data_IF_975484910584
#
_entry.id   IF_975484910584
#
_cell.length_a   1.000
_cell.length_b   1.000
_cell.length_c   1.000
_cell.angle_alpha   90.00
_cell.angle_beta   90.00
_cell.angle_gamma   90.00
#
_symmetry.space_group_name_H-M   'P 1'
#
loop_
_entity.id
_entity.type
_entity.pdbx_description
1 polymer ?
#
# COMPACT_ATOMS: atom_id res chain seq x y z
N UNK A 1 -10.28 16.49 29.96
CA UNK A 1 -10.57 16.27 28.46
C UNK A 1 -11.37 18.09 28.19
N UNK A 2 -10.52 19.01 26.92
CA UNK A 2 -10.85 20.23 26.58
C UNK A 2 -12.14 20.13 25.58
N UNK A 3 -13.08 21.05 26.25
CA UNK A 3 -14.27 20.30 25.00
C UNK A 3 -13.64 20.94 23.47
N UNK A 4 -13.11 21.70 23.35
CA UNK A 4 -12.27 22.15 22.24
C UNK A 4 -11.70 21.29 21.79
N UNK A 5 -10.86 20.04 22.00
CA UNK A 5 -10.33 18.85 22.02
C UNK A 5 -11.23 18.06 21.44
N UNK A 6 -12.06 18.15 22.33
CA UNK A 6 -13.33 17.26 21.76
C UNK A 6 -14.04 17.50 20.30
N UNK A 7 -14.44 18.47 20.73
CA UNK A 7 -14.71 19.09 19.48
C UNK A 7 -14.63 18.63 17.92
N UNK A 8 -13.27 19.24 17.76
CA UNK A 8 -11.84 19.22 16.89
C UNK A 8 -11.70 17.43 16.64
N UNK A 9 -11.86 16.45 17.82
CA UNK A 9 -11.43 15.42 17.27
C UNK A 9 -12.97 14.71 16.91
N UNK A 10 -14.08 14.94 16.91
CA UNK A 10 -15.83 14.87 16.30
C UNK A 10 -15.33 15.16 14.78
N UNK A 11 -15.12 17.12 14.67
CA UNK A 11 -14.86 17.42 13.38
C UNK A 11 -13.83 16.01 12.43
N UNK A 12 -12.65 16.02 13.04
CA UNK A 12 -12.20 14.83 12.25
C UNK A 12 -12.11 13.44 12.07
N UNK A 13 -13.14 12.79 13.09
CA UNK A 13 -13.63 11.57 12.65
C UNK A 13 -15.01 11.98 12.15
N UNK A 14 -15.74 13.24 12.05
CA UNK A 14 -17.10 13.56 11.11
C UNK A 14 -17.07 13.09 9.87
N UNK A 15 -15.62 13.55 9.42
CA UNK A 15 -15.22 14.31 8.28
C UNK A 15 -14.60 13.25 7.69
N UNK A 16 -14.33 11.93 8.11
CA UNK A 16 -13.70 10.91 7.93
C UNK A 16 -14.72 9.94 7.65
N UNK A 17 -15.99 9.77 8.26
CA UNK A 17 -16.67 8.98 8.60
C UNK A 17 -17.49 9.54 7.89
N UNK A 18 -17.81 10.44 7.20
CA UNK A 18 -18.71 10.86 6.17
C UNK A 18 -18.43 10.49 4.83
N UNK A 19 -16.74 11.20 4.41
CA UNK A 19 -15.78 10.39 3.43
C UNK A 19 -16.27 9.00 3.30
N UNK A 20 -15.46 8.57 4.17
CA UNK A 20 -16.23 7.15 3.90
C UNK A 20 -18.10 6.58 3.64
N UNK A 21 -18.71 6.97 4.06
CA UNK A 21 -19.84 6.57 3.47
C UNK A 21 -20.02 7.21 2.63
N UNK A 22 -19.73 8.14 1.93
CA UNK A 22 -19.95 9.04 0.58
C UNK A 22 -19.28 7.90 -0.80
N UNK A 23 -17.98 7.33 -0.29
CA UNK A 23 -17.24 6.45 -1.07
C UNK A 23 -16.66 7.34 -2.27
N UNK A 24 -15.30 6.69 -2.91
CA UNK A 24 -14.42 7.40 -4.40
C UNK A 24 -13.89 8.76 -3.38
N UNK A 25 -13.88 9.49 -4.23
CA UNK A 25 -13.33 10.77 -4.13
C UNK A 25 -13.46 11.40 -2.46
N UNK A 26 -15.22 11.28 -2.43
CA UNK A 26 -15.20 11.94 -1.37
C UNK A 26 -14.96 12.25 -0.38
N UNK A 27 -13.78 11.24 0.51
CA UNK A 27 -13.33 11.24 1.62
C UNK A 27 -11.92 12.39 1.32
N UNK A 28 -11.53 12.44 0.20
CA UNK A 28 -10.68 13.50 0.16
C UNK A 28 -11.35 15.03 0.65
N UNK A 29 -12.35 15.37 -0.40
CA UNK A 29 -13.45 16.16 -0.11
C UNK A 29 -13.79 16.83 1.35
N UNK A 30 -14.27 15.44 1.96
CA UNK A 30 -14.92 15.60 3.22
C UNK A 30 -13.51 15.97 4.11
N UNK A 31 -12.26 15.62 4.19
CA UNK A 31 -11.24 16.28 4.68
C UNK A 31 -10.97 17.37 4.59
N UNK A 32 -10.95 18.03 3.07
CA UNK A 32 -10.90 19.72 2.98
C UNK A 32 -12.18 20.10 3.55
N UNK A 33 -12.70 19.80 3.36
CA UNK A 33 -14.25 20.49 4.23
C UNK A 33 -13.93 20.38 6.28
N UNK A 34 -13.35 19.14 6.46
CA UNK A 34 -12.75 19.09 8.14
C UNK A 34 -11.72 20.11 8.11
N UNK A 35 -10.83 20.31 7.00
CA UNK A 35 -9.55 21.28 7.14
C UNK A 35 -10.12 22.50 7.49
N UNK A 36 -11.42 23.22 6.72
CA UNK A 36 -12.09 24.35 6.57
C UNK A 36 -12.71 24.78 7.70
N UNK A 37 -13.75 23.53 8.54
CA UNK A 37 -14.17 23.28 9.91
C UNK A 37 -13.21 23.67 10.70
N UNK A 38 -11.77 23.19 10.98
CA UNK A 38 -10.85 23.09 11.81
C UNK A 38 -10.18 24.34 12.00
N UNK A 39 -10.08 25.39 10.74
CA UNK A 39 -9.50 26.74 10.31
C UNK A 39 -10.69 27.63 11.39
N UNK A 40 -11.37 27.50 9.98
CA UNK A 40 -12.47 28.61 10.07
C UNK A 40 -13.44 28.97 11.19
N UNK A 41 -14.02 27.62 11.91
CA UNK A 41 -14.99 27.95 12.73
C UNK A 41 -14.40 27.65 13.92
N UNK A 42 -12.82 26.70 14.07
CA UNK A 42 -12.75 26.29 15.34
C UNK A 42 -11.09 27.22 15.95
N UNK A 43 -10.94 27.95 14.44
CA UNK A 43 -9.47 28.75 14.63
C UNK A 43 -8.22 27.92 14.76
N UNK A 44 -8.44 26.75 14.00
CA UNK A 44 -6.90 25.96 14.08
C UNK A 44 -5.99 26.48 13.16
N UNK A 45 -5.05 26.46 13.45
CA UNK A 45 -3.86 26.36 12.07
C UNK A 45 -3.39 25.30 11.33
N UNK A 46 -3.83 25.95 10.32
CA UNK A 46 -3.92 24.43 8.56
C UNK A 46 -2.88 24.09 8.90
N UNK A 47 -2.57 22.42 9.01
CA UNK A 47 -0.91 21.85 9.00
C UNK A 47 -0.83 22.00 7.28
N UNK A 48 0.28 21.31 6.88
CA UNK A 48 0.87 21.44 5.91
C UNK A 48 0.07 20.39 4.69
N UNK A 49 -0.07 20.91 3.44
CA UNK A 49 -0.47 20.42 2.45
C UNK A 49 0.17 19.12 1.92
N UNK A 50 0.42 17.57 1.47
CA UNK A 50 1.43 16.96 1.55
C UNK A 50 1.33 17.26 -0.27
N UNK A 51 2.20 17.99 -0.82
CA UNK A 51 2.22 18.32 -1.99
C UNK A 51 3.28 17.22 -2.39
N UNK A 52 4.56 17.08 -1.94
CA UNK A 52 5.85 16.20 -2.05
C UNK A 52 5.03 14.44 -2.11
N UNK A 53 4.12 14.15 -1.28
CA UNK A 53 3.68 12.69 -1.66
C UNK A 53 2.72 12.70 -3.15
N UNK A 54 2.16 13.79 -2.99
CA UNK A 54 0.94 14.08 -4.23
C UNK A 54 1.57 14.38 -5.39
N UNK A 55 2.87 14.73 -5.09
CA UNK A 55 4.00 14.83 -6.79
C UNK A 55 4.98 13.53 -7.01
N UNK A 56 4.84 13.07 -5.96
CA UNK A 56 5.51 11.24 -6.25
C UNK A 56 4.37 10.75 -6.78
N UNK A 57 3.12 10.31 -6.07
CA UNK A 57 2.26 9.69 -6.54
C UNK A 57 1.70 10.00 -8.04
N UNK A 58 1.61 11.30 -8.41
CA UNK A 58 1.07 11.78 -9.53
C UNK A 58 2.43 11.36 -10.77
N UNK A 59 3.77 11.29 -10.54
CA UNK A 59 4.52 10.84 -11.31
C UNK A 59 4.76 9.47 -11.59
N UNK A 60 4.64 8.72 -10.76
CA UNK A 60 4.58 7.19 -10.14
C UNK A 60 3.48 6.62 -11.52
N UNK A 61 2.34 7.01 -11.30
CA UNK A 61 1.14 6.69 -11.76
C UNK A 61 1.05 7.07 -13.31
N UNK A 62 2.13 8.21 -13.89
CA UNK A 62 2.16 8.27 -15.10
C UNK A 62 2.94 7.18 -16.13
N UNK A 63 4.27 6.89 -15.43
CA UNK A 63 5.13 5.88 -15.33
C UNK A 63 4.13 4.55 -15.41
N UNK A 64 3.25 4.17 -15.10
CA UNK A 64 2.49 2.83 -14.84
C UNK A 64 1.17 3.24 -15.87
N UNK A 65 0.76 4.34 -15.92
CA UNK A 65 -0.32 4.49 -17.12
C UNK A 65 0.53 4.53 -18.26
N UNK A 66 1.67 4.80 -18.81
CA UNK A 66 2.22 4.41 -20.33
C UNK A 66 2.66 3.13 -20.12
N UNK A 67 3.19 2.53 -18.86
CA UNK A 67 3.51 0.73 -19.04
C UNK A 67 2.03 0.18 -18.89
N UNK A 68 0.89 0.54 -18.85
CA UNK A 68 -0.19 0.11 -18.47
C UNK A 68 -1.00 0.07 -20.80
N UNK A 69 -0.76 1.40 -20.92
CA UNK A 69 -1.21 1.33 -22.72
C UNK A 69 -0.18 0.95 -23.37
N UNK A 70 0.80 0.60 -23.44
CA UNK A 70 1.81 -0.35 -23.90
C UNK A 70 1.52 -1.68 -23.66
N UNK A 71 0.88 -2.15 -23.25
CA UNK A 71 0.57 -3.99 -22.49
C UNK A 71 1.55 -4.65 -22.04
N UNK A 72 2.31 -3.50 -21.15
CA UNK A 72 3.42 -4.04 -20.55
C UNK A 72 2.86 -4.62 -18.94
N UNK A 73 1.86 -4.13 -18.45
CA UNK A 73 1.23 -4.88 -17.53
C UNK A 73 0.31 -5.93 -17.86
N UNK A 74 -0.38 -6.30 -19.13
CA UNK A 74 -0.71 -7.70 -19.27
C UNK A 74 0.27 -8.57 -19.78
N UNK A 75 1.60 -8.47 -20.40
CA UNK A 75 2.51 -9.07 -20.29
C UNK A 75 2.41 -9.90 -18.86
N UNK A 76 3.22 -8.45 -18.01
CA UNK A 76 3.81 -9.02 -16.47
C UNK A 76 2.72 -10.11 -15.78
N UNK A 77 1.42 -10.07 -16.35
CA UNK A 77 -0.13 -10.32 -15.57
C UNK A 77 0.27 -11.72 -16.51
N UNK A 78 0.33 -11.70 -17.74
CA UNK A 78 0.80 -13.36 -18.29
C UNK A 78 1.96 -14.01 -17.86
N UNK A 79 3.22 -13.57 -17.01
CA UNK A 79 4.27 -14.16 -17.12
C UNK A 79 3.78 -14.69 -15.67
N UNK A 80 2.78 -13.80 -14.79
CA UNK A 80 2.60 -14.38 -14.04
C UNK A 80 1.47 -15.65 -13.74
N UNK A 81 0.79 -15.12 -14.21
CA UNK A 81 -0.64 -16.48 -14.94
C UNK A 81 0.00 -18.02 -15.43
N UNK A 82 1.13 -17.99 -16.06
CA UNK A 82 2.32 -19.03 -16.70
C UNK A 82 2.79 -19.51 -15.19
N UNK A 83 3.02 -18.89 -14.30
CA UNK A 83 3.77 -19.08 -12.64
C UNK A 83 2.98 -19.61 -12.24
N UNK A 84 1.78 -19.14 -12.00
CA UNK A 84 0.27 -19.95 -11.28
C UNK A 84 -0.13 -21.05 -11.98
N UNK A 85 -0.37 -21.67 -13.45
CA UNK A 85 -0.43 -22.12 -13.75
C UNK A 85 0.20 -23.27 -14.03
N UNK A 86 1.37 -23.14 -13.64
CA UNK A 86 2.84 -23.87 -13.58
C UNK A 86 2.80 -25.16 -12.36
N UNK A 87 2.41 -24.54 -11.41
CA UNK A 87 2.06 -24.75 -10.36
C UNK A 87 1.02 -24.10 -9.16
N UNK A 88 -0.21 -24.52 -9.93
CA UNK A 88 -1.37 -24.25 -9.53
C UNK A 88 -1.81 -24.88 -7.37
N UNK A 89 -1.01 -25.60 -7.34
CA UNK A 89 -1.46 -27.00 -5.93
C UNK A 89 -0.97 -25.59 -4.89
N UNK A 90 0.35 -24.68 -5.42
CA UNK A 90 0.88 -24.19 -4.57
C UNK A 90 0.53 -22.73 -4.69
N UNK A 91 -0.62 -22.04 -5.26
CA UNK A 91 -1.51 -21.09 -5.36
C UNK A 91 -1.48 -20.17 -3.89
N UNK A 92 -1.88 -20.76 -3.18
CA UNK A 92 -2.08 -19.67 -1.79
C UNK A 92 -0.38 -19.01 -1.35
N UNK A 93 0.53 -19.28 -2.04
CA UNK A 93 2.30 -18.78 -1.88
C UNK A 93 2.57 -18.01 -3.15
N UNK A 94 2.05 -18.95 -4.31
CA UNK A 94 2.45 -17.74 -5.39
C UNK A 94 1.92 -16.70 -5.99
N UNK A 95 -0.03 -16.89 -5.24
CA UNK A 95 -0.09 -15.71 -5.71
C UNK A 95 -0.25 -14.21 -4.52
N UNK A 96 0.41 -14.84 -3.63
CA UNK A 96 0.84 -13.23 -2.67
C UNK A 96 1.81 -12.90 -3.10
N UNK A 97 2.74 -13.37 -3.75
CA UNK A 97 4.42 -13.81 -4.08
C UNK A 97 4.65 -12.78 -5.24
N UNK A 98 3.59 -13.56 -6.34
CA UNK A 98 3.22 -12.27 -7.38
C UNK A 98 2.23 -11.07 -6.89
N UNK A 99 1.65 -10.85 -6.54
CA UNK A 99 1.17 -9.58 -6.54
C UNK A 99 1.65 -8.80 -5.33
N UNK A 100 2.29 -9.24 -4.28
CA UNK A 100 3.66 -8.66 -3.59
C UNK A 100 4.72 -8.06 -4.56
N UNK A 101 5.60 -8.63 -5.31
CA UNK A 101 6.53 -8.19 -6.21
C UNK A 101 5.64 -7.84 -7.43
N UNK A 102 4.84 -7.31 -8.08
CA UNK A 102 3.97 -6.59 -8.53
C UNK A 102 3.66 -5.18 -8.08
N UNK A 103 3.57 -5.45 -6.37
CA UNK A 103 3.40 -4.17 -5.61
C UNK A 103 4.35 -2.99 -5.85
N UNK A 104 5.70 -4.12 -5.28
CA UNK A 104 7.17 -3.89 -4.88
C UNK A 104 7.37 -2.64 -6.27
N UNK A 105 7.78 -3.21 -7.65
CA UNK A 105 7.54 -2.33 -8.68
C UNK A 105 6.83 -1.20 -9.38
N UNK A 106 5.81 -1.67 -8.81
CA UNK A 106 4.45 -0.35 -9.34
C UNK A 106 4.45 0.36 -8.01
N UNK A 107 4.77 0.57 -6.56
CA UNK A 107 4.80 1.41 -5.76
C UNK A 107 2.92 1.61 -5.21
N UNK A 108 2.08 0.83 -5.96
CA UNK A 108 0.66 0.62 -5.75
C UNK A 108 0.34 -0.59 -5.37
N UNK A 109 -0.55 -1.02 -4.62
CA UNK A 109 -1.38 -2.12 -4.22
C UNK A 109 -2.41 -2.15 -4.94
N UNK A 110 -3.11 -1.26 -6.45
CA UNK A 110 -4.32 -1.90 -7.54
C UNK A 110 -3.04 -2.86 -8.47
N UNK A 111 -2.40 -2.70 -8.59
CA UNK A 111 -2.02 -4.23 -9.34
C UNK A 111 -2.08 -5.13 -9.17
N UNK A 112 -3.15 -5.68 -8.26
CA UNK A 112 -3.60 -6.85 -7.54
C UNK A 112 -4.62 -7.22 -8.11
N UNK A 113 -5.84 -6.05 -8.50
CA UNK A 113 -6.43 -5.98 -9.97
C UNK A 113 -6.61 -6.83 -10.90
N UNK A 114 -5.26 -7.00 -11.54
CA UNK A 114 -5.07 -7.57 -12.75
C UNK A 114 -4.58 -8.98 -12.45
N UNK A 115 -4.24 -9.64 -11.46
CA UNK A 115 -4.18 -10.98 -10.96
C UNK A 115 -5.35 -11.35 -10.15
N UNK A 116 -6.47 -10.80 -10.09
CA UNK A 116 -7.40 -11.20 -9.10
C UNK A 116 -8.03 -12.45 -10.15
N UNK A 117 -8.64 -11.99 -11.09
CA UNK A 117 -9.23 -13.12 -11.83
C UNK A 117 -8.59 -14.69 -12.16
N UNK A 118 -7.12 -13.92 -12.87
CA UNK A 118 -6.26 -15.38 -12.96
C UNK A 118 -6.40 -16.46 -11.48
N UNK A 119 -5.81 -15.45 -10.70
CA UNK A 119 -6.23 -16.01 -8.78
C UNK A 119 -7.32 -16.60 -8.92
N UNK A 120 -8.37 -16.63 -8.94
CA UNK A 120 -9.55 -17.05 -8.81
C UNK A 120 -9.73 -18.38 -9.95
N UNK A 121 -9.46 -17.59 -11.10
CA UNK A 121 -9.70 -19.11 -12.22
C UNK A 121 -8.81 -20.39 -11.60
N UNK A 122 -7.10 -19.97 -11.68
CA UNK A 122 -6.04 -21.23 -11.32
C UNK A 122 -7.31 -22.11 -9.68
N UNK A 123 -7.33 -21.15 -8.66
CA UNK A 123 -8.22 -21.74 -7.49
C UNK A 123 -8.91 -22.67 -8.08
N UNK A 124 -10.38 -22.09 -8.47
CA UNK A 124 -11.36 -23.27 -9.35
C UNK A 124 -10.59 -24.19 -9.74
N UNK A 125 -9.64 -24.17 -10.80
CA UNK A 125 -9.33 -25.47 -11.67
C UNK A 125 -8.83 -26.39 -10.47
N UNK A 126 -8.36 -26.30 -9.49
CA UNK A 126 -7.40 -27.05 -8.59
C UNK A 126 -8.37 -27.17 -7.25
N UNK A 127 -9.85 -26.72 -7.63
CA UNK A 127 -10.68 -27.03 -6.09
C UNK A 127 -10.50 -26.73 -5.03
N UNK A 128 -9.57 -25.61 -4.95
CA UNK A 128 -9.40 -24.94 -4.17
C UNK A 128 -10.01 -22.97 -3.81
N UNK A 129 -10.44 -23.13 -3.04
CA UNK A 129 -11.34 -22.31 -2.23
C UNK A 129 -10.75 -20.37 -2.80
N UNK A 130 -11.35 -19.40 -3.55
CA UNK A 130 -10.31 -18.85 -3.71
C UNK A 130 -9.94 -17.64 -2.94
N UNK A 131 -11.22 -17.51 -2.00
CA UNK A 131 -11.21 -16.79 -0.63
C UNK A 131 -9.57 -16.84 -0.12
N UNK A 132 -8.93 -18.16 0.18
CA UNK A 132 -8.18 -18.52 0.46
C UNK A 132 -6.92 -17.63 0.13
N UNK A 133 -6.03 -18.09 -1.64
CA UNK A 133 -5.04 -17.51 -2.56
C UNK A 133 -5.28 -15.81 -2.13
N UNK A 134 -6.90 -15.52 -2.73
CA UNK A 134 -7.20 -14.01 -2.95
C UNK A 134 -7.27 -13.03 -1.88
N UNK A 135 -6.92 -13.60 -0.35
CA UNK A 135 -7.41 -12.68 0.58
C UNK A 135 -5.79 -12.46 0.43
N UNK A 136 -5.18 -13.55 0.86
CA UNK A 136 -3.97 -12.85 1.24
C UNK A 136 -2.98 -12.38 0.04
N UNK A 137 -3.34 -12.43 -1.26
CA UNK A 137 -3.03 -11.54 -2.62
C UNK A 137 -3.05 -10.17 -2.14
N UNK A 138 -4.50 -10.11 -1.76
CA UNK A 138 -5.19 -8.48 -1.56
C UNK A 138 -4.28 -8.26 -0.32
N UNK A 139 -3.92 -8.76 0.81
CA UNK A 139 -3.39 -8.65 1.95
C UNK A 139 -1.53 -7.91 1.52
N UNK A 140 -1.09 -8.87 1.01
CA UNK A 140 0.24 -9.15 0.04
C UNK A 140 0.71 -7.50 -0.95
N UNK A 141 -0.18 -7.23 -1.93
CA UNK A 141 -0.45 -6.38 -2.66
C UNK A 141 -0.44 -4.56 -1.46
N UNK A 142 -0.84 -4.84 -0.59
CA UNK A 142 -0.91 -3.82 0.26
C UNK A 142 0.29 -3.58 1.25
N UNK A 143 0.76 -4.67 2.02
CA UNK A 143 1.85 -4.66 2.61
C UNK A 143 3.07 -4.37 1.93
N UNK A 144 3.18 -4.80 0.64
CA UNK A 144 4.28 -4.76 -0.05
C UNK A 144 4.35 -2.81 -0.49
N UNK A 145 3.37 -2.33 -0.27
CA UNK A 145 3.71 -0.81 -0.20
C UNK A 145 5.19 -0.32 0.63
N UNK A 146 4.84 -0.56 1.87
CA UNK A 146 5.82 -0.18 2.51
C UNK A 146 6.93 -1.06 2.61
N UNK A 147 7.56 -1.58 1.69
CA UNK A 147 8.39 -2.30 0.61
C UNK A 147 8.99 -1.57 -0.43
N UNK A 148 7.96 -0.76 -0.95
CA UNK A 148 8.42 -0.69 -2.28
C UNK A 148 9.45 0.68 -2.26
N UNK A 149 10.71 0.52 -3.21
CA UNK A 149 11.64 1.66 -3.36
C UNK A 149 10.91 3.15 -3.81
N UNK A 150 9.44 2.71 -4.82
CA UNK A 150 9.24 3.49 -5.62
C UNK A 150 7.78 3.95 -4.95
N UNK A 151 7.21 3.48 -3.91
CA UNK A 151 6.48 4.30 -2.99
C UNK A 151 6.46 5.60 -2.12
N UNK A 152 5.59 6.24 -2.34
CA UNK A 152 5.45 8.12 -1.33
C UNK A 152 5.66 7.23 0.17
N UNK A 153 5.04 6.29 0.56
CA UNK A 153 5.53 6.20 2.04
C UNK A 153 6.49 5.16 2.65
N UNK A 154 7.31 5.14 1.44
CA UNK A 154 8.69 4.40 1.83
C UNK A 154 9.88 5.82 1.35
N UNK A 155 9.43 6.51 0.52
CA UNK A 155 10.34 7.47 -0.02
C UNK A 155 10.32 8.82 1.84
N UNK A 156 9.21 8.89 2.15
CA UNK A 156 8.55 9.60 3.03
C UNK A 156 9.37 8.86 4.33
N UNK A 157 9.47 7.47 4.72
CA UNK A 157 10.39 7.08 6.05
C UNK A 157 11.68 7.06 5.69
N UNK A 158 12.03 6.80 4.50
CA UNK A 158 13.30 7.03 4.58
C UNK A 158 14.11 8.82 4.72
N UNK A 159 13.08 9.91 4.28
CA UNK A 159 13.69 10.65 3.83
C UNK A 159 13.32 11.17 5.50
N UNK A 160 13.19 10.84 6.32
CA UNK A 160 12.95 11.37 7.86
C UNK A 160 14.01 10.19 8.75
N UNK A 161 14.08 8.83 8.43
CA UNK A 161 15.18 8.14 9.23
C UNK A 161 16.66 8.21 8.93
N UNK A 162 17.02 8.83 7.11
CA UNK A 162 18.32 8.66 6.62
C UNK A 162 19.39 9.91 8.14
N UNK A 163 18.11 11.06 8.28
CA UNK A 163 19.32 12.13 8.85
C UNK A 163 19.42 11.17 10.08
N UNK A 164 18.71 10.33 10.60
CA UNK A 164 18.87 10.20 12.00
C UNK A 164 19.28 8.70 11.86
N UNK A 165 20.24 8.54 10.82
CA UNK A 165 21.51 7.45 10.42
C UNK A 165 21.84 6.34 10.15
N UNK A 166 20.00 5.99 9.71
CA UNK A 166 19.55 4.62 9.03
C UNK A 166 20.08 4.70 7.09
N UNK A 167 21.03 3.93 7.17
CA UNK A 167 21.11 3.94 5.96
C UNK A 167 19.59 2.82 4.89
N UNK A 168 19.37 3.91 3.86
CA UNK A 168 18.54 3.59 3.15
C UNK A 168 17.92 2.01 2.42
N UNK A 169 19.44 1.26 2.19
CA UNK A 169 19.61 -0.01 1.91
C UNK A 169 19.27 -0.84 2.95
N UNK A 170 19.97 -0.68 3.99
CA UNK A 170 19.13 -1.25 5.55
C UNK A 170 17.60 -1.06 5.52
N UNK A 171 17.37 0.34 5.37
CA UNK A 171 15.38 0.28 5.52
C UNK A 171 14.37 -0.38 4.62
N UNK A 172 15.39 -0.54 3.63
CA UNK A 172 14.62 -1.38 2.09
C UNK A 172 15.16 -3.29 2.55
N UNK A 173 15.82 -3.73 3.13
CA UNK A 173 16.38 -4.77 3.26
C UNK A 173 15.33 -4.99 4.27
N UNK A 174 15.26 -4.79 5.68
CA UNK A 174 14.52 -5.02 6.70
C UNK A 174 13.08 -5.26 6.10
N UNK A 175 12.88 -3.89 5.93
CA UNK A 175 10.81 -4.06 5.21
C UNK A 175 10.89 -5.16 4.20
N UNK A 176 11.89 -5.22 3.11
CA UNK A 176 11.54 -6.72 2.24
C UNK A 176 11.20 -7.83 3.12
N UNK A 177 12.12 -8.23 3.89
CA UNK A 177 12.26 -9.25 4.36
C UNK A 177 11.35 -9.54 5.55
N UNK A 178 10.71 -8.42 6.70
CA UNK A 178 9.82 -9.05 7.30
C UNK A 178 8.27 -8.82 7.03
N UNK A 179 8.22 -8.19 5.35
CA UNK A 179 6.86 -8.05 5.20
C UNK A 179 6.74 -9.09 4.05
N UNK A 180 7.78 -9.64 3.43
CA UNK A 180 7.21 -11.07 2.71
C UNK A 180 7.26 -11.99 3.32
N UNK A 181 8.07 -12.30 4.60
CA UNK A 181 7.95 -13.01 5.20
C UNK A 181 6.66 -13.31 6.31
N UNK A 182 6.31 -12.26 6.53
CA UNK A 182 5.19 -12.68 7.21
C UNK A 182 3.87 -12.47 6.40
N UNK A 183 3.58 -12.03 5.34
CA UNK A 183 2.94 -12.65 4.28
C UNK A 183 2.92 -14.31 3.75
N UNK A 184 4.16 -14.99 3.42
CA UNK A 184 4.65 -16.23 3.49
C UNK A 184 4.11 -16.88 5.08
N UNK A 185 4.37 -16.81 5.65
CA UNK A 185 3.56 -16.91 7.43
C UNK A 185 2.08 -17.17 7.23
N UNK A 186 1.85 -16.12 6.94
CA UNK A 186 -0.09 -16.35 7.02
C UNK A 186 -0.18 -16.98 5.43
N UNK A 187 0.38 -17.08 4.53
CA UNK A 187 -0.14 -18.21 3.71
C UNK A 187 0.20 -19.99 3.93
N UNK A 188 1.36 -19.95 4.83
CA UNK A 188 1.46 -21.02 5.56
C UNK A 188 0.38 -21.67 6.43
N UNK A 189 -0.19 -20.92 7.65
CA UNK A 189 -1.09 -20.73 8.32
C UNK A 189 -2.33 -21.51 7.66
N UNK A 190 -2.81 -20.16 6.52
CA UNK A 190 -4.03 -20.69 5.95
C UNK A 190 -3.58 -22.00 4.94
N UNK A 191 -2.79 -22.57 4.25
CA UNK A 191 -2.32 -23.83 3.73
C UNK A 191 -2.52 -25.00 5.10
N UNK A 192 -2.02 -24.65 6.03
CA UNK A 192 -2.04 -25.52 7.69
C UNK A 192 -3.43 -26.14 7.67
N UNK A 193 -4.24 -24.40 8.37
CA UNK A 193 -5.27 -24.48 9.11
C UNK A 193 -7.16 -24.25 8.12
N UNK A 194 -6.98 -23.61 7.14
CA UNK A 194 -7.91 -22.86 6.13
C UNK A 194 -8.51 -24.38 5.84
N UNK A 195 -9.73 -24.08 5.59
CA UNK A 195 -10.53 -25.01 4.68
C UNK A 195 -10.63 -24.21 3.06
N UNK A 196 -9.90 -25.32 2.62
CA UNK A 196 -9.81 -24.97 1.14
C UNK A 196 -10.24 -25.71 -0.11
N UNK A 197 -11.16 -26.85 0.38
CA UNK A 197 -12.11 -27.37 -0.47
C UNK A 197 -13.12 -26.85 -0.96
N UNK A 198 -13.03 -26.00 -2.11
CA UNK A 198 -14.24 -25.66 -2.78
C UNK A 198 -15.53 -26.03 -2.79
N UNK A 199 -15.30 -27.51 -3.35
CA UNK A 199 -16.53 -28.68 -3.41
C UNK A 199 -17.53 -28.74 -1.76
N UNK A 200 -16.90 -28.04 -0.69
CA UNK A 200 -17.31 -28.34 0.32
C UNK A 200 -17.59 -26.69 1.30
N UNK A 201 -17.96 -25.58 0.32
CA UNK A 201 -18.75 -24.43 0.32
C UNK A 201 -20.02 -23.78 -0.18
N UNK A 202 -20.57 -24.36 0.74
CA UNK A 202 -22.06 -23.82 0.98
C UNK A 202 -22.80 -22.97 -0.38
N UNK A 203 -21.55 -21.73 0.18
CA UNK A 203 -21.69 -20.53 -1.86
C UNK A 203 -21.75 -20.93 -2.27
N UNK A 204 -20.65 -21.60 -2.74
CA UNK A 204 -20.43 -22.36 -3.85
C UNK A 204 -21.50 -22.89 -4.88
N UNK A 205 -21.60 -24.46 -3.78
CA UNK A 205 -22.63 -25.04 -4.48
C UNK A 205 -24.17 -24.38 -4.62
N UNK A 206 -24.73 -23.42 -3.91
CA UNK A 206 -25.67 -22.64 -4.23
C UNK A 206 -25.69 -21.73 -5.71
N UNK A 207 -24.55 -21.21 -5.37
CA UNK A 207 -24.10 -20.41 -6.66
C UNK A 207 -24.44 -21.17 -7.63
N UNK A 208 -23.60 -22.17 -7.17
CA UNK A 208 -23.57 -23.50 -9.20
C UNK A 208 -24.71 -23.90 -9.02
N UNK A 209 -25.91 -24.23 -8.30
CA UNK A 209 -26.85 -24.24 -8.82
C UNK A 209 -27.73 -23.45 -9.32
N UNK A 210 -27.28 -21.93 -8.85
CA UNK A 210 -28.09 -20.95 -9.57
C UNK A 210 -27.86 -20.35 -10.89
N UNK A 211 -26.58 -21.05 -11.76
CA UNK A 211 -25.77 -20.83 -12.81
C UNK A 211 -25.11 -19.63 -12.64
N UNK A 212 -25.30 -19.42 -11.28
CA UNK A 212 -24.19 -17.59 -11.51
C UNK A 212 -22.33 -18.23 -11.32
N UNK A 213 -22.12 -19.74 -11.31
CA UNK A 213 -20.69 -19.64 -11.41
C UNK A 213 -20.04 -19.93 -13.20
N UNK A 214 -19.01 -19.15 -13.92
CA UNK A 214 -18.89 -19.07 -14.80
C UNK A 214 -18.09 -19.93 -15.37
N UNK A 215 -18.27 -21.17 -16.42
CA UNK A 215 -17.32 -22.32 -16.52
C UNK A 215 -16.02 -21.58 -17.13
N UNK A 216 -15.14 -22.58 -16.44
CA UNK A 216 -13.56 -22.43 -16.73
C UNK A 216 -12.97 -22.25 -18.14
N UNK A 217 -13.63 -20.43 -18.69
CA UNK A 217 -12.86 -20.19 -19.96
C UNK A 217 -11.39 -20.10 -20.06
N UNK A 218 -10.80 -20.03 -20.42
CA UNK A 218 -9.48 -19.64 -20.79
C UNK A 218 -9.57 -18.89 -21.84
N UNK A 219 -10.17 -17.82 -21.34
CA UNK A 219 -10.22 -16.72 -22.36
C UNK A 219 -9.03 -16.70 -23.34
N UNK A 220 -8.99 -16.26 -24.57
CA UNK A 220 -8.09 -16.33 -25.26
C UNK A 220 -7.61 -14.55 -24.99
N UNK A 221 -6.67 -13.91 -24.62
CA UNK A 221 -6.75 -12.73 -24.13
C UNK A 221 -5.49 -12.33 -25.86
N UNK A 222 -6.23 -11.67 -26.07
CA UNK A 222 -5.93 -10.86 -27.59
C UNK A 222 -4.36 -10.90 -27.57
N UNK A 223 -3.91 -10.64 -28.87
CA UNK A 223 -2.46 -10.75 -29.19
C UNK A 223 -1.47 -9.22 -28.33
N UNK A 224 -0.38 -9.30 -27.85
CA UNK A 224 -0.35 -8.35 -26.59
C UNK A 224 0.88 -7.11 -27.81
N UNK A 225 0.40 -6.08 -27.61
CA UNK A 225 1.16 -4.83 -28.31
C UNK A 225 2.74 -5.21 -28.49
N UNK A 226 2.86 -4.88 -30.03
CA UNK A 226 4.19 -4.66 -30.26
C UNK A 226 5.41 -4.07 -28.82
N UNK A 227 4.84 -3.05 -28.21
CA UNK A 227 5.88 -2.14 -27.07
C UNK A 227 5.50 -3.00 -25.65
N UNK A 228 4.67 -4.07 -25.87
CA UNK A 228 4.45 -4.85 -23.95
C UNK A 228 5.57 -5.18 -23.37
N UNK A 229 6.72 -6.15 -24.29
CA UNK A 229 7.96 -6.50 -23.17
C UNK A 229 8.93 -5.28 -23.50
N UNK A 230 9.08 -4.13 -24.42
CA UNK A 230 10.07 -3.21 -24.40
C UNK A 230 9.54 -2.39 -23.49
N UNK A 231 8.08 -2.28 -23.02
CA UNK A 231 7.91 -1.25 -21.78
C UNK A 231 7.70 -1.41 -20.56
N UNK A 232 7.74 -2.65 -20.29
CA UNK A 232 8.08 -3.68 -18.64
C UNK A 232 9.60 -3.74 -18.91
N UNK A 233 10.73 -3.61 -19.36
CA UNK A 233 12.25 -3.44 -19.34
C UNK A 233 12.78 -2.40 -19.39
N UNK A 234 11.88 -1.17 -20.34
CA UNK A 234 12.33 0.29 -19.81
C UNK A 234 11.68 0.41 -17.94
N UNK A 235 10.77 -0.11 -17.58
CA UNK A 235 10.14 -0.03 -16.11
C UNK A 235 11.05 -0.47 -15.50
N UNK A 236 11.39 -1.34 -15.71
CA UNK A 236 12.03 -2.48 -14.44
C UNK A 236 13.50 -1.87 -14.64
N UNK A 237 14.39 -1.48 -15.74
CA UNK A 237 15.59 -0.38 -15.79
C UNK A 237 15.21 0.72 -15.00
N UNK A 238 14.54 1.81 -15.19
CA UNK A 238 14.07 3.02 -15.00
C UNK A 238 14.15 2.50 -13.27
N UNK A 239 13.48 1.66 -12.70
CA UNK A 239 13.13 1.31 -11.82
C UNK A 239 14.28 0.71 -10.55
N UNK A 240 14.78 0.32 -10.98
CA UNK A 240 16.61 -0.02 -10.48
C UNK A 240 17.45 1.36 -10.97
N UNK A 241 17.64 2.53 -11.92
CA UNK A 241 17.94 3.17 -11.88
C UNK A 241 18.01 4.34 -10.25
N UNK A 242 16.35 4.38 -10.35
CA UNK A 242 15.70 5.03 -9.43
C UNK A 242 16.86 4.18 -7.54
N UNK A 243 16.54 3.19 -7.25
CA UNK A 243 17.06 2.50 -6.45
C UNK A 243 18.81 2.50 -6.30
N UNK A 244 19.38 2.43 -7.47
CA UNK A 244 20.57 2.81 -7.47
C UNK A 244 21.24 3.94 -7.52
N UNK A 245 20.37 4.70 -7.89
CA UNK A 245 20.78 6.49 -7.59
C UNK A 245 20.58 6.54 -5.85
N UNK A 246 19.37 6.29 -5.06
CA UNK A 246 18.73 6.55 -3.99
C UNK A 246 20.07 5.68 -3.06
N UNK A 247 20.42 4.99 -3.05
CA UNK A 247 21.72 4.06 -2.56
C UNK A 247 22.54 4.98 -2.72
N UNK A 248 23.15 5.68 -3.57
CA UNK A 248 24.50 6.38 -4.09
C UNK A 248 24.58 7.81 -3.27
N UNK A 249 23.41 8.39 -3.36
CA UNK A 249 23.08 9.55 -2.17
C UNK A 249 22.93 9.16 -1.16
N UNK A 250 22.35 8.26 -0.52
CA UNK A 250 22.44 7.66 0.75
C UNK A 250 23.73 7.98 1.53
N UNK A 251 23.52 8.90 2.80
CA UNK A 251 24.80 9.07 3.57
C UNK A 251 26.29 7.76 4.02
N UNK A 252 25.44 6.74 3.76
CA UNK A 252 26.27 5.48 4.56
C UNK A 252 26.62 5.19 3.34
N UNK A 253 26.38 5.02 1.82
CA UNK A 253 26.88 4.69 0.78
C UNK A 253 28.22 6.18 0.34
N UNK A 254 27.64 7.17 0.64
CA UNK A 254 28.26 8.36 0.27
C UNK A 254 29.13 8.65 -1.07
N UNK A 255 28.68 7.85 -2.34
CA UNK A 255 29.08 7.95 -3.28
C UNK A 255 28.89 9.42 -3.97
N UNK A 256 27.46 9.78 -3.65
CA UNK A 256 27.29 11.60 -4.22
C UNK A 256 26.88 12.48 -2.84
N UNK A 257 27.87 13.42 -2.07
CA UNK A 257 27.69 13.93 -1.32
C UNK A 257 26.88 14.99 -1.64
N UNK A 258 26.53 16.00 -2.67
CA UNK A 258 25.97 16.51 -2.82
C UNK A 258 25.51 16.40 -4.01
N UNK A 259 24.25 15.93 -3.75
CA UNK A 259 22.94 15.27 -4.83
C UNK A 259 22.79 17.12 -5.48
N UNK A 260 22.25 16.66 -6.83
CA UNK A 260 21.89 17.98 -7.33
C UNK A 260 20.11 17.71 -7.45
N UNK A 261 19.73 16.46 -7.58
CA UNK A 261 18.31 16.21 -7.39
C UNK A 261 18.44 15.83 -5.72
N UNK A 262 17.29 16.32 -4.93
CA UNK A 262 17.04 15.22 -3.80
C UNK A 262 15.85 14.05 -4.00
N UNK A 263 15.91 13.30 -3.27
CA UNK A 263 15.53 11.96 -3.48
C UNK A 263 13.97 11.59 -4.19
N UNK A 264 13.23 13.20 -4.16
CA UNK A 264 12.17 13.11 -3.95
C UNK A 264 11.90 13.59 -5.45
N UNK A 265 12.83 14.84 -5.48
CA UNK A 265 12.97 15.21 -6.87
C UNK A 265 13.16 13.95 -8.18
N UNK A 266 14.01 13.41 -7.43
CA UNK A 266 15.08 12.30 -8.09
C UNK A 266 13.87 11.00 -8.40
N UNK A 267 12.99 10.85 -7.77
CA UNK A 267 11.92 9.99 -7.89
C UNK A 267 11.04 10.52 -9.20
N UNK A 268 10.53 11.85 -8.99
CA UNK A 268 9.72 12.10 -10.00
C UNK A 268 10.42 12.18 -11.28
N UNK A 269 11.46 12.92 -10.92
CA UNK A 269 12.18 12.87 -12.01
C UNK A 269 12.21 11.11 -13.19
N UNK A 270 12.98 10.58 -12.43
CA UNK A 270 13.10 9.46 -13.27
C UNK A 270 11.65 8.49 -13.46
N UNK A 271 10.69 8.56 -12.87
CA UNK A 271 9.25 8.20 -13.14
C UNK A 271 9.31 8.80 -14.56
N UNK A 272 9.17 10.21 -14.53
CA UNK A 272 9.17 10.81 -15.54
C UNK A 272 9.88 10.65 -17.07
N UNK A 273 10.89 10.19 -16.81
CA UNK A 273 12.30 9.89 -17.54
C UNK A 273 11.42 8.56 -18.42
N UNK A 274 11.09 7.56 -17.36
CA UNK A 274 10.26 6.40 -17.64
C UNK A 274 9.14 6.33 -18.59
N UNK A 275 8.10 7.22 -18.19
CA UNK A 275 7.13 7.58 -19.03
C UNK A 275 7.50 8.18 -20.46
N UNK A 276 8.49 8.46 -20.64
CA UNK A 276 8.71 9.54 -21.76
C UNK A 276 9.28 8.16 -22.58
N UNK A 277 10.02 7.66 -22.04
CA UNK A 277 10.66 6.79 -22.58
C UNK A 277 9.84 5.42 -23.23
N UNK A 278 8.85 5.23 -22.74
CA UNK A 278 7.56 4.22 -22.99
C UNK A 278 6.99 4.84 -23.74
N UNK A 279 6.76 6.30 -23.80
CA UNK A 279 5.72 6.68 -24.59
C UNK A 279 6.37 6.48 -26.39
N UNK A 280 7.40 6.94 -26.30
CA UNK A 280 8.95 7.27 -27.72
C UNK A 280 8.89 5.87 -28.09
N UNK A 281 9.36 4.93 -27.28
CA UNK A 281 9.89 3.60 -27.79
C UNK A 281 8.78 2.55 -28.24
N UNK A 282 7.66 2.85 -27.67
CA UNK A 282 6.30 1.83 -27.92
C UNK A 282 5.48 2.80 -29.09
N UNK A 283 5.55 4.04 -29.27
CA UNK A 283 4.80 4.52 -29.91
C UNK A 283 3.64 5.22 -29.47
N UNK A 284 3.34 5.39 -28.31
CA UNK A 284 1.88 5.82 -27.98
C UNK A 284 1.50 7.14 -28.22
N UNK A 285 -0.25 6.49 -27.96
CA UNK A 285 -0.92 7.84 -28.01
C UNK A 285 -1.27 8.48 -26.65
N UNK A 286 -0.58 9.34 -26.64
CA UNK A 286 -0.49 10.24 -25.11
C UNK A 286 -1.94 10.85 -24.69
N UNK A 287 -3.20 10.97 -25.63
CA UNK A 287 -3.99 11.27 -24.50
C UNK A 287 -5.30 10.30 -24.70
N UNK A 288 -4.43 8.65 -24.49
CA UNK A 288 -5.25 7.58 -24.19
C UNK A 288 -4.86 7.19 -22.83
N UNK A 289 -3.37 8.37 -22.20
CA UNK A 289 -2.99 7.73 -20.91
C UNK A 289 -3.86 8.18 -19.84
N UNK A 290 -5.07 8.76 -20.06
CA UNK A 290 -5.94 9.16 -19.20
C UNK A 290 -7.01 8.64 -19.07
N UNK A 291 -7.66 7.53 -19.71
CA UNK A 291 -8.11 6.71 -20.18
C UNK A 291 -7.92 5.06 -18.98
N UNK A 292 -6.38 5.32 -19.22
CA UNK A 292 -5.96 4.19 -18.00
C UNK A 292 -6.32 4.00 -16.95
N UNK A 293 -7.16 3.30 -16.49
CA UNK A 293 -7.70 2.49 -14.70
C UNK A 293 -6.26 2.99 -14.34
N UNK A 294 -5.13 2.88 -13.83
CA UNK A 294 -3.89 3.04 -13.09
C UNK A 294 -4.03 4.34 -12.95
N UNK A 295 -4.40 5.52 -14.41
CA UNK A 295 -3.99 6.83 -13.79
C UNK A 295 -5.18 7.24 -13.32
N UNK A 296 -6.64 6.72 -13.71
CA UNK A 296 -8.04 7.15 -12.76
C UNK A 296 -7.71 6.89 -11.55
N UNK A 297 -7.37 5.68 -11.29
CA UNK A 297 -7.27 5.39 -9.51
C UNK A 297 -5.75 6.15 -8.75
N UNK A 298 -5.23 6.00 -9.33
CA UNK A 298 -3.86 7.08 -9.05
C UNK A 298 -4.48 8.75 -8.69
N UNK A 299 -5.26 9.37 -9.52
CA UNK A 299 -5.47 10.75 -9.45
C UNK A 299 -6.32 10.48 -8.35
N UNK A 300 -7.90 9.52 -8.57
CA UNK A 300 -8.25 9.63 -7.11
C UNK A 300 -7.62 9.26 -6.05
N UNK A 301 -6.59 8.81 -5.78
CA UNK A 301 -5.60 8.53 -4.47
C UNK A 301 -5.31 9.65 -3.89
N UNK A 302 -4.63 10.36 -5.51
CA UNK A 302 -3.97 11.75 -5.18
C UNK A 302 -4.95 13.33 -4.52
N UNK A 303 -6.25 13.16 -4.71
CA UNK A 303 -7.35 13.78 -4.01
C UNK A 303 -7.64 13.22 -2.37
N UNK A 304 -7.54 12.08 -2.52
CA UNK A 304 -7.75 11.28 -1.37
C UNK A 304 -7.02 11.85 -0.46
N UNK A 305 -5.46 11.83 -0.30
CA UNK A 305 -4.16 12.00 0.04
C UNK A 305 -4.08 13.97 0.57
N UNK A 306 -4.39 14.20 -0.88
CA UNK A 306 -4.72 15.91 -0.47
C UNK A 306 -5.68 16.61 0.79
N UNK A 307 -6.94 15.63 0.42
CA UNK A 307 -7.91 16.13 2.00
C UNK A 307 -7.67 15.62 3.18
N UNK A 308 -7.51 13.95 3.36
CA UNK A 308 -7.26 13.44 4.50
C UNK A 308 -5.95 13.47 5.10
N UNK A 309 -4.92 12.88 3.87
CA UNK A 309 -3.71 13.98 4.69
C UNK A 309 -3.15 15.12 5.64
N UNK A 310 -3.84 15.96 4.87
CA UNK A 310 -4.10 17.98 5.07
C UNK A 310 -5.00 17.52 6.86
N UNK A 311 -6.18 17.27 6.20
CA UNK A 311 -7.23 17.09 7.72
C UNK A 311 -6.29 16.52 8.91
N UNK A 312 -5.71 15.33 8.56
CA UNK A 312 -4.83 14.46 9.81
C UNK A 312 -3.64 16.05 10.10
N UNK A 313 -3.16 16.00 9.38
CA UNK A 313 -2.07 17.35 9.88
C UNK A 313 -1.90 18.03 10.68
N UNK A 314 -3.89 18.84 10.28
CA UNK A 314 -3.73 20.23 10.93
C UNK A 314 -4.32 19.80 12.30
N UNK A 315 -4.91 18.25 12.60
CA UNK A 315 -5.43 18.36 13.43
C UNK A 315 -4.22 17.68 14.75
N UNK A 316 -3.19 17.34 13.89
CA UNK A 316 -1.77 16.58 15.35
C UNK A 316 -1.04 17.99 15.17
N UNK A 317 -0.49 18.78 14.29
CA UNK A 317 -0.41 19.71 14.45
C UNK A 317 -0.55 20.62 15.59
N UNK A 318 -1.60 20.70 15.96
CA UNK A 318 -2.41 21.59 16.83
C UNK A 318 -2.43 21.08 18.06
N UNK A 319 -2.17 20.03 18.44
CA UNK A 319 -2.16 19.21 18.97
C UNK A 319 -0.85 18.61 19.75
N UNK A 320 -0.07 19.07 18.90
CA UNK A 320 1.51 18.23 19.05
C UNK A 320 2.24 18.27 20.32
N UNK A 321 1.80 19.15 21.47
CA UNK A 321 1.95 18.64 22.81
C UNK A 321 1.61 17.68 23.88
N UNK A 322 0.50 17.77 23.30
CA UNK A 322 -0.80 16.43 23.80
C UNK A 322 -0.09 14.83 23.27
N UNK A 323 -0.08 15.48 21.40
CA UNK A 323 0.65 13.95 21.46
C UNK A 323 2.03 13.31 21.52
N UNK A 324 2.73 14.84 21.64
CA UNK A 324 4.34 14.29 21.98
C UNK A 324 4.06 13.31 23.50
N UNK A 325 3.14 14.23 24.34
CA UNK A 325 3.59 13.79 26.29
C UNK A 325 2.53 12.26 25.65
N UNK A 326 1.89 12.35 25.33
CA UNK A 326 0.90 10.75 25.34
C UNK A 326 1.56 9.77 24.63
N UNK A 327 2.21 9.68 23.48
CA UNK A 327 3.20 8.70 22.37
C UNK A 327 4.16 8.33 23.87
N UNK A 328 4.91 9.58 24.19
CA UNK A 328 6.45 9.41 25.20
C UNK A 328 5.65 8.57 26.15
N UNK A 329 4.52 8.76 26.86
CA UNK A 329 4.93 7.94 27.78
C UNK A 329 4.07 6.08 27.25
N UNK A 330 3.47 6.04 26.60
CA UNK A 330 2.68 4.99 25.89
C UNK A 330 4.51 4.37 25.36
N UNK A 331 4.67 5.13 24.29
CA UNK A 331 5.80 4.15 23.10
C UNK A 331 7.46 4.06 23.75
N UNK A 332 7.16 4.88 24.94
CA UNK A 332 8.66 4.84 25.61
C UNK A 332 8.33 3.28 26.71
N UNK A 333 7.38 3.08 27.36
CA UNK A 333 6.98 1.81 28.05
C UNK A 333 6.69 0.67 27.32
N UNK A 334 6.13 0.75 25.96
CA UNK A 334 5.49 -0.24 25.13
C UNK A 334 5.74 0.49 23.95
N UNK A 335 6.80 0.07 23.10
CA UNK A 335 7.54 0.35 21.75
C UNK A 335 6.35 -0.60 20.89
N UNK A 336 5.45 -1.54 20.78
CA UNK A 336 4.88 -1.64 19.62
C UNK A 336 3.63 -1.25 19.82
N UNK A 337 3.30 -0.17 20.84
CA UNK A 337 1.99 0.49 20.84
C UNK A 337 1.83 1.45 19.62
N UNK A 338 3.05 1.64 19.36
CA UNK A 338 3.42 2.87 17.79
C UNK A 338 2.41 1.39 16.96
N UNK A 339 2.93 0.53 16.17
CA UNK A 339 1.98 -0.19 15.87
C UNK A 339 1.20 -0.31 15.89
N UNK A 340 0.25 -0.84 17.35
CA UNK A 340 -1.43 -0.16 17.13
C UNK A 340 -1.58 0.88 16.78
N UNK A 341 -1.27 2.20 16.80
CA UNK A 341 -1.54 3.35 16.79
C UNK A 341 -1.90 3.36 15.29
N UNK A 342 -0.69 3.17 14.40
CA UNK A 342 -0.14 3.47 13.13
C UNK A 342 -1.53 1.96 11.85
N UNK A 343 -1.80 1.32 12.90
CA UNK A 343 -2.99 0.29 12.36
C UNK A 343 -4.34 1.08 12.48
N UNK A 344 -4.69 1.54 13.90
CA UNK A 344 -5.96 1.90 13.78
C UNK A 344 -5.82 3.42 13.00
N UNK A 345 -4.64 4.16 12.67
CA UNK A 345 -4.68 5.68 11.99
C UNK A 345 -4.63 5.01 10.80
N UNK A 346 -3.94 4.17 10.09
CA UNK A 346 -4.67 3.74 8.68
C UNK A 346 -5.23 3.17 8.14
N UNK A 347 -6.59 2.31 8.98
CA UNK A 347 -7.61 2.23 8.48
C UNK A 347 -8.86 3.37 8.42
N UNK A 348 -8.22 4.12 9.06
CA UNK A 348 -9.26 5.67 8.77
C UNK A 348 -8.55 6.61 7.78
N UNK A 349 -7.45 6.83 7.49
CA UNK A 349 -6.46 7.35 6.94
C UNK A 349 -6.53 6.63 5.17
N UNK A 350 -6.89 5.86 4.91
CA UNK A 350 -6.85 5.04 3.57
C UNK A 350 -5.67 5.17 3.02
N UNK A 351 -4.59 5.63 3.36
CA UNK A 351 -3.22 5.55 2.90
C UNK A 351 -2.00 5.51 3.69
N UNK A 352 -1.18 4.63 3.23
CA UNK A 352 0.25 4.38 4.32
C UNK A 352 1.06 5.39 3.99
N UNK A 353 1.02 6.46 3.37
CA UNK A 353 2.07 8.12 3.30
C UNK A 353 1.73 8.26 3.87
N UNK A 354 0.20 9.14 4.04
CA UNK A 354 -0.44 9.92 4.89
C UNK A 354 -0.36 9.72 6.56
N UNK A 355 -0.67 8.37 6.48
CA UNK A 355 -0.79 7.60 8.19
C UNK A 355 0.85 7.94 8.27
N UNK A 356 2.07 7.54 7.88
CA UNK A 356 3.22 7.23 8.11
C UNK A 356 3.08 9.06 8.47
N UNK A 357 2.88 9.92 7.26
CA UNK A 357 3.75 11.44 7.71
C UNK A 357 2.52 12.09 8.71
N UNK A 358 1.86 11.98 9.00
CA UNK A 358 0.97 12.14 10.38
C UNK A 358 1.15 11.57 11.41
N UNK A 359 1.90 10.64 11.93
CA UNK A 359 1.79 10.60 13.24
C UNK A 359 3.84 9.93 12.93
N UNK A 360 4.56 9.51 12.10
CA UNK A 360 6.35 9.45 12.30
C UNK A 360 6.93 10.59 13.03
N UNK A 361 6.80 11.97 12.54
CA UNK A 361 7.35 13.24 12.78
C UNK A 361 6.95 13.35 14.39
N UNK A 362 5.62 13.12 14.76
CA UNK A 362 5.31 13.23 16.09
C UNK A 362 6.43 12.23 17.26
N UNK A 363 6.27 10.91 16.72
CA UNK A 363 7.02 9.85 17.71
C UNK A 363 8.10 10.20 18.07
N UNK A 364 8.85 10.70 16.48
CA UNK A 364 9.99 10.78 16.70
C UNK A 364 10.86 12.20 17.29
N UNK A 365 9.94 13.60 17.69
CA UNK A 365 9.85 13.99 18.67
C UNK A 365 9.81 13.46 20.59
N UNK A 366 8.71 12.76 20.31
CA UNK A 366 8.43 12.31 21.51
C UNK A 366 9.42 11.38 22.01
N UNK A 367 9.67 10.33 21.58
CA UNK A 367 10.40 9.92 22.04
C UNK A 367 12.30 10.17 21.95
N UNK A 368 12.22 11.26 21.27
CA UNK A 368 13.78 12.25 21.75
C UNK A 368 14.76 11.67 20.50
N UNK A 369 14.05 10.80 19.72
CA UNK A 369 15.33 10.41 18.60
C UNK A 369 16.23 11.64 17.81
N UNK A 370 17.27 11.49 17.96
CA UNK A 370 18.42 12.52 17.48
C UNK A 370 19.40 11.79 16.59
N UNK A 371 19.91 12.30 15.25
CA UNK A 371 21.35 11.82 15.09
C UNK A 371 22.09 11.02 16.22
N UNK A 372 22.05 11.65 17.73
CA UNK A 372 23.48 11.18 18.57
C UNK A 372 22.58 10.45 19.51
N UNK A 373 21.51 10.68 19.45
CA UNK A 373 20.39 10.24 20.44
C UNK A 373 19.64 8.88 19.28
N UNK A 374 19.91 7.60 18.34
CA UNK A 374 18.97 6.75 17.55
C UNK A 374 18.82 5.53 18.03
N UNK A 375 19.26 4.93 19.33
CA UNK A 375 18.86 3.86 19.62
C UNK A 375 17.60 3.38 19.56
N UNK A 376 16.04 3.85 19.72
CA UNK A 376 15.44 3.56 19.29
C UNK A 376 14.55 3.39 18.64
N UNK A 377 15.25 4.01 16.71
CA UNK A 377 15.29 4.40 15.46
C UNK A 377 14.77 3.07 14.93
N UNK A 378 14.57 2.12 15.68
CA UNK A 378 14.42 0.29 15.44
C UNK A 378 12.48 0.69 15.67
N UNK A 379 12.22 0.91 16.66
CA UNK A 379 10.85 1.11 16.67
C UNK A 379 10.01 1.35 15.70
N UNK A 380 10.68 2.96 15.13
CA UNK A 380 9.95 3.12 14.01
C UNK A 380 9.70 2.46 12.81
N UNK A 381 10.99 1.50 12.36
CA UNK A 381 11.08 0.68 11.67
C UNK A 381 10.30 -0.88 11.31
N UNK A 382 10.42 -1.10 12.54
CA UNK A 382 9.73 -2.04 12.92
C UNK A 382 8.10 -2.23 12.73
N UNK A 383 7.33 -0.63 13.54
CA UNK A 383 5.93 -0.31 13.10
C UNK A 383 5.81 -0.57 12.03
N UNK A 384 6.87 0.59 11.14
CA UNK A 384 6.14 0.77 9.39
C UNK A 384 5.25 -0.07 8.84
N UNK A 385 5.25 -1.33 9.26
CA UNK A 385 4.43 -2.61 8.40
C UNK A 385 2.73 -2.29 8.94
N UNK A 386 2.13 -1.47 10.23
CA UNK A 386 1.36 -1.35 10.62
C UNK A 386 0.49 0.02 9.49
N UNK A 387 1.21 0.44 8.91
CA UNK A 387 0.21 1.86 8.22
C UNK A 387 -0.29 1.01 7.00
N UNK A 388 -0.10 -0.21 7.11
CA UNK A 388 -0.81 -0.62 5.69
C UNK A 388 -2.10 -1.67 6.34
N UNK A 389 -3.44 -1.29 7.50
CA UNK A 389 -4.49 -1.79 7.61
C UNK A 389 -5.42 -1.10 6.80
N UNK A 390 -5.73 -1.10 5.68
CA UNK A 390 -6.24 -0.50 5.15
C UNK A 390 -7.32 -1.25 4.53
N UNK A 391 -7.32 -2.85 4.56
CA UNK A 391 -8.18 -3.76 4.62
C UNK A 391 -8.74 -4.09 5.46
N UNK A 392 -9.04 -3.62 7.27
CA UNK A 392 -9.91 -3.72 7.80
C UNK A 392 -11.13 -3.07 8.03
N UNK A 393 -11.48 -2.14 7.09
CA UNK A 393 -12.54 -1.56 6.78
C UNK A 393 -12.95 -2.40 5.44
N UNK A 394 -14.06 -3.20 5.39
CA UNK A 394 -14.25 -3.73 3.93
C UNK A 394 -15.08 -2.46 2.58
N UNK A 395 -14.31 -1.57 2.74
CA UNK A 395 -14.88 0.01 1.49
C UNK A 395 -13.88 0.13 0.73
N UNK A 396 -12.17 -0.74 1.10
CA UNK A 396 -11.04 -0.30 0.37
C UNK A 396 -11.32 -1.24 -1.18
N UNK A 397 -11.09 -0.29 -2.63
CA UNK A 397 -11.34 -0.94 -3.75
C UNK A 397 -10.72 -2.22 -3.88
N UNK A 398 -9.54 -2.95 -3.46
CA UNK A 398 -9.44 -3.92 -3.87
C UNK A 398 -9.84 -5.75 -3.07
N UNK A 399 -10.06 -4.44 -2.09
CA UNK A 399 -11.26 -5.62 -1.16
C UNK A 399 -12.31 -5.93 -2.14
N UNK A 400 -13.12 -4.75 -2.51
CA UNK A 400 -14.65 -4.94 -3.08
C UNK A 400 -14.25 -5.86 -4.52
N UNK A 401 -13.27 -5.29 -5.61
CA UNK A 401 -12.56 -5.65 -6.13
C UNK A 401 -12.81 -6.92 -6.55
N UNK A 402 -12.00 -7.75 -5.01
CA UNK A 402 -11.80 -8.89 -4.85
C UNK A 402 -13.10 -9.57 -4.68
N UNK A 403 -14.15 -9.10 -4.35
CA UNK A 403 -15.31 -9.92 -3.74
C UNK A 403 -16.32 -10.01 -5.13
N UNK A 404 -16.17 -9.33 -6.02
CA UNK A 404 -17.23 -8.90 -7.30
C UNK A 404 -16.45 -10.11 -8.26
N UNK A 405 -14.72 -10.51 -8.22
CA UNK A 405 -14.19 -11.34 -9.14
C UNK A 405 -14.15 -12.42 -8.58
N UNK A 406 -14.67 -13.01 -8.08
CA UNK A 406 -15.10 -14.32 -6.88
C UNK A 406 -16.38 -14.37 -6.74
N UNK A 407 -16.50 -15.45 -8.64
CA UNK A 407 -17.98 -15.73 -9.04
C UNK A 407 -18.24 -17.09 -8.07
N UNK A 408 -17.30 -17.36 -7.35
CA UNK A 408 -17.73 -18.89 -6.71
C UNK A 408 -18.32 -18.36 -4.73
N UNK A 409 -18.87 -16.86 -4.69
CA UNK A 409 -18.69 -16.22 -3.31
C UNK A 409 -18.00 -16.55 -2.18
N UNK A 410 -16.87 -17.66 -2.63
CA UNK A 410 -16.22 -17.64 -1.19
C UNK A 410 -15.19 -16.64 -0.64
N UNK A 411 -15.02 -15.23 -1.56
CA UNK A 411 -14.59 -14.45 -1.02
C UNK A 411 -15.90 -13.48 -0.50
N UNK A 412 -15.76 -12.85 0.72
CA UNK A 412 -17.23 -12.23 0.74
C UNK A 412 -16.69 -11.00 1.64
N UNK A 413 -17.68 -9.76 1.97
CA UNK A 413 -17.89 -9.09 2.78
C UNK A 413 -18.99 -9.65 3.43
N UNK A 414 -19.32 -9.90 4.83
CA UNK A 414 -20.75 -10.57 5.69
C UNK A 414 -21.18 -8.95 6.09
N UNK A 415 -22.50 -9.36 6.82
CA UNK A 415 -23.33 -8.73 7.63
C UNK A 415 -22.45 -7.26 8.54
N UNK A 416 -21.81 -7.99 9.16
CA UNK A 416 -20.99 -7.22 10.15
C UNK A 416 -19.50 -6.52 9.65
N UNK A 417 -19.13 -5.37 9.57
CA UNK A 417 -18.15 -4.47 9.21
C UNK A 417 -16.65 -5.42 9.16
N UNK A 418 -16.18 -5.83 10.51
CA UNK A 418 -15.20 -7.00 10.88
C UNK A 418 -15.30 -8.37 10.23
N UNK A 419 -16.47 -8.47 9.87
CA UNK A 419 -16.66 -10.24 9.10
C UNK A 419 -16.86 -10.03 7.55
N UNK A 420 -15.06 -10.21 7.07
CA UNK A 420 -15.21 -9.91 5.69
C UNK A 420 -13.70 -11.27 5.69
N UNK A 421 -13.53 -11.60 4.72
CA UNK A 421 -12.92 -12.94 4.19
C UNK A 421 -10.93 -12.49 4.52
N UNK A 422 -10.60 -11.10 4.24
CA UNK A 422 -9.54 -10.19 4.54
C UNK A 422 -8.81 -9.55 5.87
N UNK A 423 -10.15 -10.02 6.78
CA UNK A 423 -9.63 -9.51 7.90
C UNK A 423 -8.34 -10.08 8.63
N UNK A 424 -8.78 -11.46 9.14
CA UNK A 424 -7.73 -11.95 10.05
C UNK A 424 -6.30 -12.74 9.10
N UNK A 425 -6.20 -12.88 7.72
CA UNK A 425 -5.16 -12.36 7.19
C UNK A 425 -4.27 -11.23 7.22
N UNK A 426 -4.95 -10.28 6.69
CA UNK A 426 -4.09 -9.28 7.06
C UNK A 426 -3.98 -8.50 8.50
N UNK A 427 -4.53 -8.91 10.17
CA UNK A 427 -4.35 -8.68 10.82
C UNK A 427 -3.10 -9.33 11.59
N UNK A 428 -2.83 -11.12 11.19
CA UNK A 428 -1.47 -11.57 11.50
C UNK A 428 -0.69 -11.52 10.07
N UNK A 429 -1.07 -10.98 9.19
CA UNK A 429 0.24 -10.13 8.42
C UNK A 429 0.84 -8.92 8.87
N UNK A 430 0.42 -8.15 9.75
CA UNK A 430 0.66 -7.19 10.07
C UNK A 430 1.43 -7.64 11.54
N UNK A 431 0.71 -8.88 12.11
CA UNK A 431 1.32 -8.76 13.47
C UNK A 431 2.83 -9.49 12.92
N UNK A 432 2.49 -10.27 12.20
CA UNK A 432 4.03 -10.76 12.23
C UNK A 432 4.88 -9.94 11.51
N UNK A 433 4.68 -8.91 10.31
CA UNK A 433 5.93 -8.10 10.10
C UNK A 433 6.32 -7.35 10.82
N UNK A 434 5.50 -6.63 12.19
CA UNK A 434 5.77 -6.27 13.35
C UNK A 434 6.78 -6.54 14.55
N UNK A 435 6.26 -8.35 14.41
CA UNK A 435 7.45 -8.97 15.51
C UNK A 435 8.16 -9.08 14.72
N UNK A 436 8.99 -9.82 13.40
CA UNK A 436 9.46 -9.41 12.71
C UNK A 436 10.58 -8.66 12.61
N UNK A 437 9.72 -7.86 12.44
CA UNK A 437 10.88 -6.60 12.71
C UNK A 437 11.17 -5.91 13.72
N UNK A 438 10.72 -5.99 15.03
CA UNK A 438 11.29 -6.00 16.17
C UNK A 438 12.01 -6.83 16.18
N UNK A 439 12.41 -7.93 15.77
CA UNK A 439 13.66 -9.39 15.76
C UNK A 439 14.70 -8.52 14.94
N UNK A 440 14.42 -8.19 13.88
CA UNK A 440 15.46 -8.19 12.57
C UNK A 440 15.65 -6.65 12.77
N UNK A 441 15.26 -5.49 12.66
CA UNK A 441 15.60 -4.26 12.68
C UNK A 441 17.13 -3.42 13.73
N UNK A 442 17.00 -4.60 14.89
CA UNK A 442 17.70 -4.07 16.05
C UNK A 442 19.45 -4.96 15.45
N UNK A 443 19.18 -6.08 14.39
CA UNK A 443 20.02 -6.88 14.38
C UNK A 443 20.75 -6.00 13.15
N UNK A 444 19.96 -5.53 12.30
CA UNK A 444 20.48 -5.00 10.71
C UNK A 444 20.81 -3.04 10.91
N UNK A 445 19.87 -2.35 12.06
CA UNK A 445 20.22 -0.76 11.72
C UNK A 445 21.35 -0.67 12.70
#
# INVERSE_FOLDING_TARGET
MDISLLLQLAVLLGAIFLGVRLGGLAIGYTGGLGVAVLALALGMEPGKVPYDVILIIMAVISAIAALQLAGGLDYLVRAAERLLRRNPKNINFLAPTVTYFLTILAGTGHTAFSMMPVIVEVAKSENIRPSAPLSIAVVASQIAITASPVSAAVVFMSGVLEPLGVSYPKLLLVWLVTTYAACMLVALLINLFGNLDLSKSKAYQRRLAEGLVKPHNVGERGELPEGARTSVWIFFGGVVAVVLYACAISPAVGLIKEPVLPRDGAIISFMMIIASLIVMCCKLDTGKLLDMSTFKSGMAACVCVLGVAWLGDTFVSGHIDAVKETASALVGNYPWLLAVALFFASMLLYSQAATAKAIMPAVILALGITPENNSQVYILVASFAAVSALFVLPTYPTLLGAVQMDDTGSTRIGRFVFNHSFLIPGVLAIVFAVALGFVVAPLVL
#
